data_IF_672778023066
#
_entry.id   IF_672778023066
#
_cell.length_a   1.000
_cell.length_b   1.000
_cell.length_c   1.000
_cell.angle_alpha   90.00
_cell.angle_beta   90.00
_cell.angle_gamma   90.00
#
_symmetry.space_group_name_H-M   'P 1'
#
loop_
_entity.id
_entity.type
_entity.pdbx_description
1 polymer ?
#
# COMPACT_ATOMS: atom_id res chain seq x y z
N UNK A 1 24.63 0.74 6.94
CA UNK A 1 25.22 1.52 8.58
C UNK A 1 24.46 2.75 8.29
N UNK A 2 24.77 3.92 7.73
CA UNK A 2 23.94 5.00 7.93
C UNK A 2 22.67 4.81 8.60
N UNK A 3 21.41 4.08 7.50
CA UNK A 3 20.35 3.74 8.16
C UNK A 3 20.14 3.80 9.80
N UNK A 4 21.08 2.74 9.98
CA UNK A 4 21.08 2.65 11.63
C UNK A 4 21.47 3.62 12.67
N UNK A 5 22.55 4.48 12.23
CA UNK A 5 23.35 5.25 12.60
C UNK A 5 21.97 6.50 12.75
N UNK A 6 20.90 6.89 11.50
CA UNK A 6 20.38 7.55 12.00
C UNK A 6 18.84 7.29 12.97
N UNK A 7 19.01 6.04 12.28
CA UNK A 7 17.51 5.85 13.45
C UNK A 7 18.04 5.42 14.73
N UNK A 8 19.28 5.01 15.48
CA UNK A 8 20.01 4.96 16.47
C UNK A 8 19.62 6.47 17.02
N UNK A 9 20.24 7.39 16.36
CA UNK A 9 20.12 8.84 16.79
C UNK A 9 18.95 9.40 16.98
N UNK A 10 17.87 9.42 16.20
CA UNK A 10 16.49 9.33 16.47
C UNK A 10 15.91 8.76 17.52
N UNK A 11 16.11 7.56 17.91
CA UNK A 11 15.75 7.07 18.92
C UNK A 11 16.17 7.06 20.69
N UNK A 12 17.36 7.58 20.28
CA UNK A 12 18.30 7.98 21.31
C UNK A 12 18.16 9.38 21.59
N UNK A 13 17.81 10.53 20.41
CA UNK A 13 17.53 11.33 20.80
C UNK A 13 15.38 12.18 21.62
N UNK A 14 14.75 11.08 20.51
CA UNK A 14 13.83 11.17 20.93
C UNK A 14 13.42 10.16 22.53
N UNK A 15 14.20 9.27 23.22
CA UNK A 15 14.17 8.82 24.48
C UNK A 15 14.56 10.22 25.00
N UNK A 16 15.32 10.94 24.96
CA UNK A 16 16.58 11.37 25.86
C UNK A 16 15.41 12.96 26.11
N UNK A 17 15.12 13.31 24.68
CA UNK A 17 13.51 14.31 24.91
C UNK A 17 12.40 14.11 25.92
N UNK A 18 12.31 12.30 25.87
CA UNK A 18 10.92 12.13 26.81
C UNK A 18 11.15 12.18 28.05
N UNK A 19 13.04 11.94 28.38
CA UNK A 19 13.34 11.54 29.84
C UNK A 19 13.43 12.56 30.33
N UNK A 20 13.89 14.36 29.79
CA UNK A 20 14.46 15.51 29.86
C UNK A 20 13.06 16.15 30.07
N UNK A 21 12.14 15.96 29.60
CA UNK A 21 10.78 16.83 29.31
C UNK A 21 9.49 16.64 29.93
N UNK A 22 10.19 15.50 31.03
CA UNK A 22 9.38 14.07 31.01
C UNK A 22 7.61 14.78 31.72
N UNK A 23 7.62 16.59 32.21
CA UNK A 23 6.35 16.82 32.76
C UNK A 23 5.50 17.18 31.56
N UNK A 24 6.18 17.37 30.62
CA UNK A 24 5.71 18.02 29.47
C UNK A 24 5.12 17.16 28.34
N UNK A 25 5.76 15.64 28.17
CA UNK A 25 5.80 14.98 27.26
C UNK A 25 4.01 15.25 26.70
N UNK A 26 2.87 15.07 27.79
CA UNK A 26 1.34 14.55 27.28
C UNK A 26 1.15 16.39 26.17
N UNK A 27 2.21 17.34 26.79
CA UNK A 27 1.72 18.28 26.02
C UNK A 27 2.30 18.62 24.96
N UNK A 28 3.73 18.04 24.42
CA UNK A 28 4.60 17.53 23.23
C UNK A 28 3.46 16.84 21.95
N UNK A 29 2.97 15.57 22.67
CA UNK A 29 2.17 14.41 22.00
C UNK A 29 0.84 15.33 22.11
N UNK A 30 0.11 16.06 22.64
CA UNK A 30 -1.28 16.62 22.09
C UNK A 30 -0.70 17.64 21.48
N UNK A 31 0.30 18.48 21.21
CA UNK A 31 0.65 19.09 19.68
C UNK A 31 0.86 18.16 18.65
N UNK A 32 1.46 17.48 18.95
CA UNK A 32 1.76 16.46 17.83
C UNK A 32 0.46 16.23 17.30
N UNK A 33 -0.93 15.47 18.07
CA UNK A 33 -1.79 14.85 17.54
C UNK A 33 -2.82 16.72 16.94
N UNK A 34 -2.86 17.62 17.47
CA UNK A 34 -3.29 18.96 16.84
C UNK A 34 -2.68 19.46 15.67
N UNK A 35 -1.53 19.23 15.21
CA UNK A 35 -0.53 19.27 14.05
C UNK A 35 -1.09 18.35 12.97
N UNK A 36 -1.00 17.07 13.59
CA UNK A 36 -1.36 15.94 12.20
C UNK A 36 -3.31 16.15 12.06
N UNK A 37 -3.89 16.57 13.15
CA UNK A 37 -5.46 16.87 13.03
C UNK A 37 -6.23 18.03 11.87
N UNK A 38 -4.78 19.01 12.66
CA UNK A 38 -5.28 20.53 11.44
C UNK A 38 -4.53 19.98 9.71
N UNK A 39 -3.63 19.23 10.06
CA UNK A 39 -3.00 19.03 8.53
C UNK A 39 -4.11 18.16 7.56
N UNK A 40 -4.79 16.71 8.40
CA UNK A 40 -5.98 16.26 8.09
C UNK A 40 -7.14 16.63 7.77
N UNK A 41 -7.50 18.02 8.25
CA UNK A 41 -8.57 19.00 8.12
C UNK A 41 -8.37 19.37 7.08
N UNK A 42 -7.23 20.30 6.99
CA UNK A 42 -6.54 21.08 5.67
C UNK A 42 -6.71 20.97 4.62
N UNK A 43 -6.14 19.27 4.27
CA UNK A 43 -6.16 18.30 3.14
C UNK A 43 -7.42 17.78 2.70
N UNK A 44 -8.15 17.45 3.67
CA UNK A 44 -9.80 17.23 3.87
C UNK A 44 -10.36 18.52 2.76
N UNK A 45 -10.49 19.41 3.51
CA UNK A 45 -10.71 20.49 2.94
C UNK A 45 -10.12 20.83 1.19
N UNK A 46 -9.17 21.20 1.60
CA UNK A 46 -8.21 20.86 0.18
C UNK A 46 -9.44 20.16 -1.34
N UNK A 47 -9.55 18.63 -1.16
CA UNK A 47 -9.98 17.35 -1.75
C UNK A 47 -11.35 18.40 -2.19
N UNK A 48 -12.36 18.91 -0.50
CA UNK A 48 -13.58 19.32 -1.03
C UNK A 48 -13.82 20.21 -1.79
N UNK A 49 -12.80 21.20 -1.95
CA UNK A 49 -12.46 22.51 -2.81
C UNK A 49 -12.46 22.10 -4.09
N UNK A 50 -11.11 21.24 -4.58
CA UNK A 50 -10.52 20.49 -5.85
C UNK A 50 -12.49 19.95 -6.05
N UNK A 51 -13.05 18.67 -5.67
CA UNK A 51 -14.38 18.94 -6.11
C UNK A 51 -15.05 19.17 -6.71
N UNK A 52 -15.44 20.49 -5.86
CA UNK A 52 -15.95 21.98 -6.03
C UNK A 52 -15.67 22.45 -7.35
N UNK A 53 -14.32 22.40 -7.70
CA UNK A 53 -13.51 23.15 -8.89
C UNK A 53 -13.88 22.71 -9.58
N UNK A 54 -13.85 21.23 -9.87
CA UNK A 54 -13.42 19.88 -10.57
C UNK A 54 -15.30 20.22 -11.19
N UNK A 55 -15.96 19.91 -10.48
CA UNK A 55 -17.48 19.65 -11.04
C UNK A 55 -18.22 21.37 -11.14
N UNK A 56 -17.57 22.33 -11.33
CA UNK A 56 -18.07 23.46 -12.03
C UNK A 56 -17.11 23.64 -13.02
N UNK A 57 -15.82 23.19 -13.61
CA UNK A 57 -15.04 23.59 -14.68
C UNK A 57 -14.14 21.71 -14.95
N UNK A 58 -15.09 20.68 -15.19
CA UNK A 58 -14.25 19.69 -15.82
C UNK A 58 -12.89 19.80 -16.63
N UNK A 59 -12.10 19.24 -16.22
CA UNK A 59 -10.70 19.02 -16.31
C UNK A 59 -11.64 18.13 -18.16
N UNK A 60 -10.61 19.23 -19.14
CA UNK A 60 -11.05 19.10 -20.46
C UNK A 60 -9.91 17.89 -20.93
N UNK A 61 -10.76 16.48 -20.97
CA UNK A 61 -9.80 15.52 -21.48
C UNK A 61 -8.95 15.55 -22.63
N UNK A 62 -8.02 15.29 -22.44
CA UNK A 62 -7.28 15.63 -23.47
C UNK A 62 -7.24 14.16 -24.58
N UNK A 63 -8.14 14.09 -25.45
CA UNK A 63 -8.86 12.91 -26.13
C UNK A 63 -7.47 12.55 -27.45
N UNK A 64 -6.36 13.53 -27.50
CA UNK A 64 -5.21 13.26 -28.52
C UNK A 64 -4.49 12.24 -27.94
N UNK A 65 -4.30 12.87 -26.05
CA UNK A 65 -3.05 12.24 -25.28
C UNK A 65 -3.43 10.60 -24.95
N UNK A 66 -2.47 9.59 -26.10
CA UNK A 66 -2.90 8.43 -26.04
C UNK A 66 -1.66 7.40 -26.57
N UNK A 67 -0.62 7.88 -25.37
CA UNK A 67 0.35 7.44 -25.34
C UNK A 67 0.47 5.64 -25.75
N UNK A 68 1.87 5.28 -25.92
CA UNK A 68 1.82 3.49 -26.13
C UNK A 68 1.97 3.55 -24.93
N UNK A 69 1.63 2.15 -24.40
CA UNK A 69 1.73 1.85 -22.93
C UNK A 69 1.76 0.16 -22.76
N UNK A 70 2.92 -0.03 -22.23
CA UNK A 70 3.66 -1.38 -21.90
C UNK A 70 3.19 -1.52 -20.59
N UNK A 71 1.91 -2.71 -20.88
CA UNK A 71 1.48 -3.70 -19.42
C UNK A 71 2.30 -4.69 -18.84
N UNK A 72 3.05 -4.54 -17.59
CA UNK A 72 3.82 -5.47 -17.41
C UNK A 72 3.14 -6.12 -16.21
N UNK A 73 3.31 -7.71 -16.19
CA UNK A 73 2.59 -8.68 -15.15
C UNK A 73 3.65 -9.37 -15.18
N UNK A 74 4.73 -9.45 -13.37
CA UNK A 74 5.46 -10.17 -13.14
C UNK A 74 4.97 -11.21 -12.50
N UNK A 75 5.55 -12.30 -12.81
CA UNK A 75 4.97 -13.73 -12.42
C UNK A 75 5.84 -14.58 -11.64
N UNK A 76 5.63 -15.11 -10.13
CA UNK A 76 6.55 -16.23 -10.00
C UNK A 76 5.57 -17.29 -9.31
N UNK A 77 5.61 -18.57 -9.83
CA UNK A 77 5.09 -19.51 -9.06
C UNK A 77 2.96 -19.07 -9.52
N UNK A 78 2.52 -18.23 -10.32
CA UNK A 78 1.02 -17.85 -10.15
C UNK A 78 0.43 -18.30 -11.64
N UNK A 79 0.59 -20.20 -12.08
CA UNK A 79 0.18 -20.41 -12.48
C UNK A 79 -1.71 -20.56 -13.05
N UNK A 80 -1.63 -20.49 -11.57
CA UNK A 80 -3.59 -20.83 -11.03
C UNK A 80 -4.37 -19.44 -11.35
N UNK A 81 -3.70 -18.01 -11.67
CA UNK A 81 -3.98 -16.82 -11.47
C UNK A 81 -3.76 -15.58 -12.89
N UNK A 82 -2.08 -16.00 -13.39
CA UNK A 82 -1.74 -14.98 -14.55
C UNK A 82 -3.09 -15.34 -15.69
N UNK A 83 -3.47 -16.49 -15.76
CA UNK A 83 -4.29 -16.24 -17.56
C UNK A 83 -5.05 -15.34 -17.11
N UNK A 84 -5.99 -15.41 -15.96
CA UNK A 84 -7.50 -14.44 -15.55
C UNK A 84 -6.71 -12.95 -15.75
N UNK A 85 -5.92 -12.43 -15.16
CA UNK A 85 -5.13 -11.19 -15.06
C UNK A 85 -5.27 -11.18 -16.85
N UNK A 86 -4.07 -11.64 -17.43
CA UNK A 86 -4.11 -11.15 -18.74
C UNK A 86 -5.37 -11.04 -19.63
N UNK A 87 -6.36 -11.87 -19.50
CA UNK A 87 -7.52 -11.79 -20.36
C UNK A 87 -8.12 -10.87 -19.51
N UNK A 88 -7.78 -10.31 -17.86
CA UNK A 88 -8.85 -8.67 -17.71
C UNK A 88 -8.05 -7.73 -18.69
N UNK A 89 -6.73 -7.99 -19.21
CA UNK A 89 -5.88 -6.70 -19.70
C UNK A 89 -6.50 -6.84 -20.94
N UNK A 90 -6.74 -7.95 -21.46
CA UNK A 90 -7.42 -7.85 -23.00
C UNK A 90 -8.19 -7.60 -23.37
N UNK A 91 -9.21 -6.98 -22.42
CA UNK A 91 -10.66 -6.61 -22.37
C UNK A 91 -10.75 -4.86 -22.47
N UNK A 92 -9.12 -4.08 -21.78
CA UNK A 92 -9.28 -2.84 -21.53
C UNK A 92 -9.47 -2.17 -22.96
N UNK A 93 -10.69 -1.34 -22.69
CA UNK A 93 -10.66 -0.29 -23.74
C UNK A 93 -9.98 1.09 -23.81
N UNK A 94 -8.84 0.76 -24.39
CA UNK A 94 -7.57 1.74 -24.56
C UNK A 94 -7.10 0.72 -26.03
N UNK A 95 -6.69 1.39 -27.22
CA UNK A 95 -5.87 0.61 -28.43
C UNK A 95 -5.01 0.39 -28.28
N UNK A 96 -3.66 1.34 -27.58
CA UNK A 96 -2.45 1.73 -27.75
C UNK A 96 -1.64 0.93 -26.63
N UNK A 97 -1.99 -0.27 -26.71
CA UNK A 97 -0.67 -1.03 -25.45
C UNK A 97 -0.51 -2.63 -25.94
N UNK A 98 0.67 -3.01 -25.57
CA UNK A 98 1.22 -4.02 -25.38
C UNK A 98 1.59 -4.88 -24.27
N UNK A 99 1.19 -6.40 -24.00
CA UNK A 99 1.45 -6.75 -22.55
C UNK A 99 2.20 -7.76 -22.72
N UNK A 100 3.42 -7.24 -21.36
CA UNK A 100 4.81 -8.05 -20.90
C UNK A 100 4.43 -9.24 -20.25
N UNK A 101 3.64 -10.53 -20.42
CA UNK A 101 3.40 -11.56 -19.24
C UNK A 101 5.15 -11.70 -18.65
N UNK A 102 5.85 -11.92 -17.74
CA UNK A 102 6.83 -11.87 -17.12
C UNK A 102 6.83 -13.24 -16.59
N UNK A 103 7.59 -14.27 -16.57
CA UNK A 103 8.02 -15.16 -16.07
C UNK A 103 9.38 -14.97 -14.43
N UNK A 104 9.58 -14.83 -13.43
CA UNK A 104 10.68 -14.68 -12.88
C UNK A 104 10.94 -16.08 -11.91
N UNK A 105 11.58 -16.94 -13.04
CA UNK A 105 12.03 -18.24 -12.66
C UNK A 105 11.34 -18.79 -11.77
N UNK A 106 10.03 -19.58 -12.80
CA UNK A 106 8.75 -20.58 -11.53
C UNK A 106 9.24 -21.72 -11.62
N UNK A 107 8.41 -22.15 -10.67
CA UNK A 107 9.14 -23.54 -10.92
C UNK A 107 7.83 -24.56 -11.15
N UNK A 108 6.47 -23.96 -11.26
CA UNK A 108 5.03 -24.04 -11.89
C UNK A 108 5.14 -24.07 -13.31
N UNK A 109 3.62 -24.42 -13.63
CA UNK A 109 3.61 -24.40 -15.04
C UNK A 109 3.72 -22.64 -15.50
N UNK A 110 3.61 -21.89 -14.72
CA UNK A 110 3.16 -20.13 -14.49
C UNK A 110 4.23 -20.01 -16.16
N UNK A 111 5.23 -20.40 -16.54
CA UNK A 111 6.08 -20.11 -17.54
C UNK A 111 5.43 -21.10 -19.02
N UNK A 112 4.72 -21.91 -19.21
CA UNK A 112 4.14 -22.69 -19.89
C UNK A 112 2.56 -22.11 -20.27
N UNK A 113 1.51 -21.40 -19.61
CA UNK A 113 0.51 -20.36 -19.36
C UNK A 113 0.87 -19.33 -20.24
N UNK A 114 1.92 -18.72 -19.57
CA UNK A 114 2.01 -17.04 -20.37
C UNK A 114 2.78 -17.17 -21.85
N UNK A 115 2.99 -18.29 -22.48
CA UNK A 115 3.58 -18.75 -23.94
C UNK A 115 2.03 -19.48 -24.66
N UNK A 116 1.64 -19.84 -23.83
CA UNK A 116 0.17 -20.52 -24.73
C UNK A 116 -1.16 -18.83 -24.75
N UNK A 117 -0.94 -18.19 -23.95
CA UNK A 117 -1.30 -17.40 -24.31
C UNK A 117 -0.72 -15.99 -25.25
N UNK A 118 0.95 -15.95 -25.16
CA UNK A 118 1.21 -15.32 -26.64
C UNK A 118 0.62 -15.61 -27.57
N UNK A 119 0.98 -16.76 -27.69
CA UNK A 119 0.45 -17.74 -28.89
C UNK A 119 -0.71 -17.57 -29.46
N UNK A 120 -1.64 -17.20 -28.81
CA UNK A 120 -3.44 -17.12 -28.72
C UNK A 120 -3.41 -15.67 -29.53
N UNK A 121 -2.42 -14.63 -28.35
CA UNK A 121 -2.17 -13.34 -28.83
C UNK A 121 -1.17 -12.44 -28.91
N UNK A 122 -0.77 -13.21 -30.85
CA UNK A 122 0.90 -12.58 -30.80
C UNK A 122 1.19 -11.02 -30.86
N UNK A 123 0.01 -10.62 -31.64
CA UNK A 123 0.07 -9.47 -31.57
C UNK A 123 0.38 -8.22 -30.48
N UNK A 124 -0.40 -8.60 -29.38
CA UNK A 124 -0.63 -8.12 -28.03
C UNK A 124 0.11 -8.42 -27.22
N UNK A 125 0.27 -9.82 -26.90
CA UNK A 125 1.30 -10.41 -25.94
C UNK A 125 2.61 -10.88 -25.87
N UNK A 126 3.49 -10.69 -25.31
CA UNK A 126 4.81 -10.90 -25.38
C UNK A 126 5.00 -11.56 -24.09
N UNK A 127 5.46 -12.80 -24.25
CA UNK A 127 6.12 -13.89 -22.95
C UNK A 127 7.31 -13.58 -22.04
N UNK A 128 7.73 -13.05 -21.55
CA UNK A 128 9.26 -12.59 -21.47
C UNK A 128 9.77 -13.69 -19.67
N UNK A 129 10.63 -14.99 -20.51
CA UNK A 129 11.00 -15.61 -19.60
C UNK A 129 12.28 -15.62 -18.91
N UNK A 130 12.60 -15.09 -17.71
CA UNK A 130 13.58 -14.67 -16.79
C UNK A 130 14.55 -16.20 -17.00
N UNK A 131 15.95 -15.86 -17.43
CA UNK A 131 16.82 -17.12 -17.03
C UNK A 131 17.16 -17.38 -15.33
N UNK A 132 17.21 -18.61 -15.14
CA UNK A 132 17.37 -19.09 -13.78
C UNK A 132 18.54 -18.63 -13.01
N UNK A 133 19.49 -18.01 -13.57
CA UNK A 133 20.47 -16.99 -12.85
C UNK A 133 20.02 -15.23 -12.77
N UNK A 134 19.17 -15.10 -12.94
CA UNK A 134 18.64 -14.04 -13.53
C UNK A 134 18.78 -12.76 -11.71
N UNK A 135 18.56 -12.08 -11.10
CA UNK A 135 18.37 -11.22 -10.23
C UNK A 135 16.88 -11.61 -9.71
N UNK A 136 16.85 -11.71 -8.38
CA UNK A 136 15.50 -12.06 -7.68
C UNK A 136 14.65 -10.67 -7.31
N UNK A 137 13.32 -10.42 -7.76
CA UNK A 137 12.91 -10.18 -6.93
C UNK A 137 12.01 -8.90 -8.11
N UNK A 138 10.57 -8.26 -7.56
CA UNK A 138 10.04 -7.70 -8.73
C UNK A 138 10.82 -6.35 -9.32
N UNK A 139 11.46 -5.61 -8.80
CA UNK A 139 12.60 -4.77 -8.99
C UNK A 139 13.15 -5.31 -10.26
N UNK A 140 13.78 -6.32 -9.98
CA UNK A 140 14.86 -6.77 -11.05
C UNK A 140 13.96 -7.35 -12.55
N UNK A 141 12.99 -7.94 -12.27
CA UNK A 141 11.95 -8.04 -13.21
C UNK A 141 11.52 -7.45 -14.04
N UNK A 142 11.25 -6.06 -13.14
CA UNK A 142 10.65 -4.30 -14.02
C UNK A 142 11.55 -4.37 -14.75
N UNK A 143 12.87 -3.95 -14.04
CA UNK A 143 13.63 -3.82 -15.30
C UNK A 143 14.17 -4.52 -15.89
N UNK A 144 14.29 -5.79 -16.61
CA UNK A 144 14.48 -6.31 -17.12
C UNK A 144 13.74 -6.15 -18.19
N UNK A 145 12.25 -6.28 -18.16
CA UNK A 145 10.82 -5.99 -18.90
C UNK A 145 11.24 -4.80 -19.44
N UNK A 146 11.56 -3.76 -18.83
CA UNK A 146 11.88 -2.14 -19.12
C UNK A 146 12.76 -2.15 -20.60
N UNK A 147 13.68 -2.77 -20.79
CA UNK A 147 14.76 -2.69 -21.72
C UNK A 147 14.20 -3.25 -22.53
N UNK A 148 12.91 -4.45 -22.80
CA UNK A 148 12.52 -4.95 -24.05
C UNK A 148 10.86 -3.74 -24.69
N UNK A 149 10.54 -2.99 -23.53
CA UNK A 149 9.38 -2.66 -23.46
C UNK A 149 9.25 -0.78 -24.31
N UNK A 150 8.10 -1.06 -25.08
CA UNK A 150 8.05 -0.01 -25.88
C UNK A 150 7.35 1.26 -25.55
N UNK A 151 6.52 0.97 -24.70
CA UNK A 151 5.45 1.99 -24.47
C UNK A 151 6.33 3.50 -23.33
N UNK A 152 5.78 4.49 -24.25
CA UNK A 152 6.57 5.74 -23.19
C UNK A 152 5.43 5.71 -21.96
N UNK A 153 4.70 5.19 -21.88
CA UNK A 153 3.94 4.85 -20.55
C UNK A 153 4.33 3.41 -20.31
N UNK A 154 4.51 2.49 -18.82
CA UNK A 154 4.44 1.57 -18.36
C UNK A 154 3.51 1.78 -16.76
N UNK A 155 2.63 0.45 -17.34
CA UNK A 155 1.39 -0.27 -16.37
C UNK A 155 1.80 -1.05 -15.64
N UNK A 156 1.82 -1.38 -14.31
CA UNK A 156 2.62 -2.51 -13.74
C UNK A 156 1.65 -2.52 -13.08
N UNK A 157 1.24 -4.86 -13.37
CA UNK A 157 0.13 -4.93 -12.60
C UNK A 157 0.50 -6.07 -11.44
N UNK A 158 -0.32 -6.42 -10.32
CA UNK A 158 0.21 -8.42 -9.73
C UNK A 158 -0.37 -9.03 -10.94
N UNK A 159 0.33 -10.53 -10.89
CA UNK A 159 -0.27 -11.54 -11.10
C UNK A 159 -1.58 -11.54 -11.17
N UNK A 160 -2.10 -11.68 -10.05
CA UNK A 160 -3.63 -12.21 -9.67
C UNK A 160 -4.80 -10.81 -9.96
N UNK A 161 -3.87 -9.38 -10.78
CA UNK A 161 -4.83 -7.84 -10.63
C UNK A 161 -5.96 -8.70 -11.51
N UNK A 162 -7.29 -7.88 -11.50
CA UNK A 162 -8.37 -7.30 -12.05
C UNK A 162 -8.65 -5.73 -12.16
N UNK A 163 -9.34 -5.81 -12.99
CA UNK A 163 -10.00 -4.04 -13.59
C UNK A 163 -10.77 -4.25 -14.65
N UNK A 164 -11.71 -3.23 -14.36
CA UNK A 164 -12.89 -2.43 -15.53
C UNK A 164 -12.21 -2.47 -16.62
N UNK A 165 -12.78 -1.96 -17.83
CA UNK A 165 -12.29 -1.84 -19.02
C UNK A 165 -11.64 -0.47 -19.32
N UNK A 166 -12.19 0.30 -18.41
CA UNK A 166 -12.31 1.53 -18.52
C UNK A 166 -10.88 2.07 -17.99
N UNK A 167 -10.19 0.85 -16.96
CA UNK A 167 -9.14 1.51 -15.91
C UNK A 167 -7.88 1.70 -17.11
N UNK A 168 -7.15 1.97 -18.11
CA UNK A 168 -6.36 2.47 -18.60
C UNK A 168 -6.50 3.62 -19.19
N UNK A 169 -7.53 4.01 -19.62
CA UNK A 169 -7.76 5.45 -20.37
C UNK A 169 -8.05 6.18 -19.35
N UNK A 170 -8.32 5.99 -17.90
CA UNK A 170 -8.62 6.64 -16.89
C UNK A 170 -7.15 7.49 -16.12
N UNK A 171 -6.21 6.01 -16.23
CA UNK A 171 -5.19 6.25 -15.50
C UNK A 171 -4.65 7.62 -16.39
N UNK A 172 -4.91 7.14 -17.74
CA UNK A 172 -3.98 8.06 -18.83
C UNK A 172 -3.97 9.34 -18.59
N UNK A 173 -4.99 9.84 -19.00
CA UNK A 173 -5.89 11.12 -18.59
C UNK A 173 -5.33 12.19 -17.18
N UNK A 174 -4.83 11.17 -16.50
CA UNK A 174 -3.85 11.84 -15.09
C UNK A 174 -2.49 11.69 -15.23
N UNK A 175 -2.24 11.15 -15.83
CA UNK A 175 -1.32 11.54 -16.43
C UNK A 175 -0.65 12.12 -17.67
N UNK A 176 -1.53 12.69 -18.30
CA UNK A 176 -1.30 13.82 -19.51
C UNK A 176 -0.23 14.96 -19.26
N UNK A 177 -0.30 15.44 -17.56
CA UNK A 177 0.23 16.93 -17.55
C UNK A 177 1.45 16.65 -17.66
N UNK A 178 2.64 17.40 -18.00
CA UNK A 178 4.32 17.26 -18.50
C UNK A 178 4.54 17.10 -16.90
N UNK A 179 4.27 17.86 -15.87
CA UNK A 179 5.20 17.55 -15.02
C UNK A 179 4.61 15.92 -13.58
N UNK A 180 3.05 15.60 -14.21
CA UNK A 180 3.17 14.02 -13.46
C UNK A 180 4.00 13.31 -14.06
N UNK A 181 4.77 12.28 -13.29
CA UNK A 181 5.51 11.03 -13.32
C UNK A 181 4.73 9.82 -13.31
N UNK A 182 3.66 9.72 -12.44
CA UNK A 182 3.50 8.67 -12.17
C UNK A 182 1.62 8.88 -11.85
N UNK A 183 0.47 7.71 -12.22
CA UNK A 183 -0.58 7.69 -11.49
C UNK A 183 -0.68 6.39 -10.85
N UNK A 184 -1.24 6.54 -9.48
CA UNK A 184 -1.62 5.48 -8.73
C UNK A 184 -3.54 4.67 -8.77
N UNK A 185 -3.88 3.91 -9.25
CA UNK A 185 -5.20 3.56 -9.18
C UNK A 185 -5.54 3.22 -7.58
N UNK A 186 -6.77 2.85 -7.32
CA UNK A 186 -7.82 3.01 -6.24
C UNK A 186 -7.05 1.20 -5.79
N UNK A 187 -6.98 0.48 -4.90
CA UNK A 187 -6.78 -0.58 -4.62
C UNK A 187 -8.32 -1.28 -4.31
N UNK A 188 -8.52 -2.41 -4.03
CA UNK A 188 -9.39 -2.93 -3.99
C UNK A 188 -9.22 -4.34 -3.15
N UNK A 189 -9.59 -4.74 -2.00
CA UNK A 189 -9.88 -6.31 -1.61
C UNK A 189 -10.95 -7.24 -2.48
N UNK A 190 -10.78 -8.06 -3.26
CA UNK A 190 -11.29 -9.13 -3.99
C UNK A 190 -12.98 -9.73 -3.08
N UNK A 191 -11.66 -10.69 -2.34
CA UNK A 191 -12.24 -11.27 -1.80
C UNK A 191 -12.69 -11.01 -0.12
N UNK A 192 -13.31 -9.53 0.39
CA UNK A 192 -13.33 -8.79 0.82
C UNK A 192 -14.53 -9.42 2.52
N UNK A 193 -15.13 -10.47 1.54
CA UNK A 193 -16.45 -10.81 2.64
C UNK A 193 -15.93 -12.24 3.03
N UNK A 194 -14.62 -12.60 2.75
CA UNK A 194 -15.03 -14.16 3.38
C UNK A 194 -14.08 -14.20 4.44
N UNK A 195 -13.30 -13.44 5.52
CA UNK A 195 -13.38 -13.17 6.90
C UNK A 195 -13.13 -11.64 7.23
N UNK A 196 -12.67 -11.65 8.14
CA UNK A 196 -12.42 -10.45 9.05
C UNK A 196 -11.18 -9.79 8.93
N UNK A 197 -10.27 -10.98 8.31
CA UNK A 197 -8.91 -10.18 7.96
C UNK A 197 -8.97 -9.76 6.59
N UNK A 198 -9.61 -10.38 5.66
CA UNK A 198 -9.48 -9.42 3.89
C UNK A 198 -10.76 -8.55 4.11
N UNK A 199 -11.70 -8.04 5.27
CA UNK A 199 -12.74 -7.02 5.54
C UNK A 199 -11.40 -5.83 6.28
N UNK A 200 -11.20 -6.30 7.47
CA UNK A 200 -10.03 -5.55 7.87
C UNK A 200 -8.86 -4.97 6.54
N UNK A 201 -8.40 -5.72 5.69
CA UNK A 201 -7.44 -5.54 4.48
C UNK A 201 -8.14 -4.20 3.52
N UNK A 202 -9.50 -4.63 3.26
CA UNK A 202 -10.05 -3.61 2.58
C UNK A 202 -10.48 -2.50 3.04
N UNK A 203 -10.83 -2.38 4.43
CA UNK A 203 -11.07 -1.27 5.18
C UNK A 203 -9.33 -0.48 5.57
N UNK A 204 -8.48 -1.03 5.51
CA UNK A 204 -7.25 -0.17 5.37
C UNK A 204 -6.70 0.43 3.67
N UNK A 205 -6.81 -0.43 2.67
CA UNK A 205 -7.02 -0.07 1.22
C UNK A 205 -7.98 0.95 1.17
N UNK A 206 -9.45 1.38 2.00
CA UNK A 206 -10.19 2.55 1.50
C UNK A 206 -9.36 3.30 2.65
N UNK A 207 -9.24 3.49 3.74
CA UNK A 207 -8.28 4.77 4.44
C UNK A 207 -7.19 5.33 3.33
N UNK A 208 -6.40 4.28 3.16
CA UNK A 208 -5.09 4.90 2.25
C UNK A 208 -5.90 5.96 1.12
N UNK A 209 -7.04 5.47 0.15
CA UNK A 209 -7.78 5.87 -0.82
C UNK A 209 -7.98 7.33 -0.29
N UNK A 210 -8.44 7.76 0.98
CA UNK A 210 -8.30 8.94 1.74
C UNK A 210 -7.10 9.63 1.99
N UNK A 211 -6.25 8.66 2.18
CA UNK A 211 -5.02 9.33 2.14
C UNK A 211 -4.75 10.47 1.33
N UNK A 212 -4.72 9.08 0.11
CA UNK A 212 -3.82 9.32 -1.01
C UNK A 212 -4.52 10.42 -2.04
N UNK A 213 -6.17 10.55 -1.78
CA UNK A 213 -6.56 11.75 -2.41
C UNK A 213 -6.42 12.85 -1.71
N UNK A 214 -6.07 13.06 -0.63
CA UNK A 214 -5.87 14.20 0.26
C UNK A 214 -4.68 14.84 -0.19
N UNK A 215 -3.99 13.90 -0.01
CA UNK A 215 -2.20 14.50 -0.33
C UNK A 215 -2.00 14.50 -1.78
N UNK A 216 -3.41 14.17 -2.68
CA UNK A 216 -3.38 15.02 -3.89
C UNK A 216 -3.66 16.07 -4.35
N UNK A 217 -4.78 16.37 -3.16
CA UNK A 217 -5.40 17.67 -3.51
C UNK A 217 -4.69 18.90 -2.81
N UNK A 218 -3.48 18.23 -1.85
CA UNK A 218 -2.49 19.94 -1.94
C UNK A 218 -1.30 19.64 -2.75
N UNK A 219 -1.32 18.68 -4.10
CA UNK A 219 0.00 18.06 -4.74
C UNK A 219 1.30 17.93 -3.79
N UNK A 220 0.68 17.21 -2.42
CA UNK A 220 1.49 16.55 -1.19
C UNK A 220 2.20 14.98 -2.06
N UNK A 221 2.67 14.20 -1.27
CA UNK A 221 3.71 13.32 -2.20
C UNK A 221 3.00 12.13 -1.90
N UNK A 222 1.81 11.83 -3.12
CA UNK A 222 1.60 10.99 -3.02
C UNK A 222 2.37 9.50 -3.45
N UNK A 223 1.85 8.52 -2.96
CA UNK A 223 2.88 7.56 -3.46
C UNK A 223 1.80 6.35 -4.00
N UNK A 224 2.75 5.42 -4.73
CA UNK A 224 2.38 4.18 -5.38
C UNK A 224 2.14 3.46 -4.35
N UNK A 225 2.02 1.80 -4.74
CA UNK A 225 1.39 0.52 -4.22
C UNK A 225 1.41 -0.43 -4.81
N UNK A 226 2.48 -0.44 -5.80
CA UNK A 226 2.75 -1.71 -7.05
C UNK A 226 2.08 -2.17 -7.28
N UNK A 227 0.46 -2.16 -7.35
CA UNK A 227 -0.19 -3.05 -8.27
C UNK A 227 -1.66 -1.57 -8.79
N UNK A 228 -1.45 -1.58 -10.32
CA UNK A 228 -2.33 -0.82 -10.79
C UNK A 228 -1.68 0.73 -11.20
N UNK A 229 -0.19 0.51 -11.21
CA UNK A 229 0.58 2.31 -11.35
C UNK A 229 1.01 2.21 -12.78
N UNK A 230 0.26 3.49 -13.07
CA UNK A 230 0.69 4.04 -14.80
C UNK A 230 2.04 5.03 -14.61
N UNK A 231 3.27 4.58 -15.17
CA UNK A 231 4.37 5.65 -15.20
C UNK A 231 5.03 6.01 -15.92
N UNK A 232 5.10 7.11 -16.54
CA UNK A 232 6.06 7.92 -17.48
C UNK A 232 7.00 7.53 -17.78
N UNK A 233 7.79 6.75 -18.87
CA UNK A 233 8.89 6.18 -19.40
C UNK A 233 9.68 7.04 -18.71
N UNK A 234 9.93 8.07 -19.71
CA UNK A 234 11.12 9.40 -19.39
C UNK A 234 11.03 9.61 -17.62
N UNK A 235 10.07 9.60 -16.58
CA UNK A 235 10.29 9.54 -15.54
C UNK A 235 10.83 8.16 -14.53
N UNK A 236 10.58 7.14 -15.01
CA UNK A 236 11.69 6.23 -14.46
C UNK A 236 12.78 5.74 -15.39
N UNK A 237 13.37 6.97 -16.13
CA UNK A 237 14.58 6.81 -16.71
C UNK A 237 14.84 8.22 -15.99
N UNK A 238 14.53 8.82 -15.62
CA UNK A 238 15.00 10.52 -14.78
C UNK A 238 15.36 9.62 -13.77
N UNK A 239 14.65 8.62 -12.56
CA UNK A 239 15.00 8.20 -11.72
C UNK A 239 16.19 7.00 -11.80
N UNK A 240 16.73 6.24 -12.93
CA UNK A 240 17.39 5.28 -13.21
C UNK A 240 16.58 4.00 -12.84
N UNK A 241 15.40 3.77 -13.46
CA UNK A 241 14.62 2.11 -12.82
C UNK A 241 14.39 1.84 -11.72
N UNK A 242 13.87 0.55 -11.26
CA UNK A 242 13.47 0.27 -10.00
C UNK A 242 14.87 0.03 -9.24
N UNK A 243 14.33 0.35 -7.59
CA UNK A 243 15.86 0.09 -6.86
C UNK A 243 15.94 -1.47 -6.83
N UNK A 244 16.90 -2.12 -6.94
CA UNK A 244 17.00 -3.63 -7.06
C UNK A 244 17.23 -4.41 -5.34
N UNK A 245 17.65 -3.10 -4.77
CA UNK A 245 18.01 -3.34 -3.42
C UNK A 245 16.69 -2.89 -2.11
N UNK A 246 16.59 -2.73 -2.86
CA UNK A 246 15.00 -2.44 -1.84
C UNK A 246 13.70 -3.16 -1.27
N UNK A 247 13.19 -3.07 -0.27
CA UNK A 247 11.85 -4.26 0.19
C UNK A 247 10.26 -3.66 -0.37
N UNK A 248 10.48 -2.43 -1.03
CA UNK A 248 9.11 -1.85 -1.55
C UNK A 248 9.37 -1.00 -2.20
N UNK A 249 9.34 -1.23 -3.35
CA UNK A 249 10.18 -0.68 -4.56
C UNK A 249 8.72 0.06 -5.16
N UNK A 250 7.58 0.28 -5.10
CA UNK A 250 6.97 0.96 -5.15
C UNK A 250 6.72 2.42 -4.26
N UNK A 251 6.90 2.29 -2.73
CA UNK A 251 7.43 3.73 -1.94
C UNK A 251 8.65 4.25 -2.45
N UNK A 252 10.03 3.51 -2.59
CA UNK A 252 11.12 3.89 -3.11
C UNK A 252 11.12 4.86 -4.60
N UNK A 253 10.16 4.07 -5.24
CA UNK A 253 9.98 4.59 -6.61
C UNK A 253 9.51 5.93 -6.47
N UNK A 254 8.12 5.86 -5.53
CA UNK A 254 7.67 7.15 -5.13
C UNK A 254 8.25 8.16 -4.74
N UNK A 255 8.96 7.90 -4.05
CA UNK A 255 10.21 9.13 -3.16
C UNK A 255 11.25 9.21 -3.83
N UNK A 256 11.85 8.96 -4.74
CA UNK A 256 12.43 9.08 -6.18
C UNK A 256 12.02 9.83 -7.05
N UNK A 257 10.85 9.66 -7.51
CA UNK A 257 9.74 10.73 -8.03
C UNK A 257 9.43 11.97 -7.47
N UNK A 258 9.70 12.33 -6.44
CA UNK A 258 8.94 12.97 -5.30
C UNK A 258 10.41 13.96 -5.55
N UNK A 259 11.79 13.26 -4.83
CA UNK A 259 12.81 13.89 -5.12
C UNK A 259 13.85 14.78 -6.12
N UNK A 260 13.08 14.03 -7.64
CA UNK A 260 13.35 14.54 -8.79
C UNK A 260 12.27 15.70 -9.24
N UNK A 261 11.61 15.44 -8.65
CA UNK A 261 10.87 17.14 -8.67
C UNK A 261 9.66 16.41 -9.54
N UNK A 262 9.35 15.20 -9.52
CA UNK A 262 7.51 14.40 -10.83
C UNK A 262 6.81 14.42 -9.82
N UNK A 263 5.53 15.26 -9.80
CA UNK A 263 4.28 15.22 -9.72
C UNK A 263 3.74 13.46 -9.21
N UNK A 264 3.18 12.72 -8.29
CA UNK A 264 2.14 11.55 -8.52
C UNK A 264 0.80 11.98 -8.15
N UNK A 265 0.11 11.54 -8.81
CA UNK A 265 -1.38 11.36 -9.02
C UNK A 265 -2.06 10.44 -8.50
N UNK A 266 -3.25 10.58 -7.92
CA UNK A 266 -4.08 9.11 -7.44
C UNK A 266 -5.39 9.76 -8.07
N UNK A 267 -5.62 8.00 -9.09
CA UNK A 267 -7.10 8.08 -9.27
C UNK A 267 -8.40 7.06 -8.57
N UNK A 268 -9.08 7.84 -8.10
CA UNK A 268 -9.77 7.48 -7.10
C UNK A 268 -10.89 6.53 -7.45
N UNK A 269 -11.67 7.00 -8.75
CA UNK A 269 -13.02 6.77 -9.29
C UNK A 269 -12.12 5.06 -10.51
N UNK A 270 -11.27 4.55 -10.40
CA UNK A 270 -10.74 3.70 -11.53
C UNK A 270 -9.66 2.32 -9.83
N UNK A 271 -10.27 1.48 -9.86
CA UNK A 271 -9.99 0.44 -9.25
C UNK A 271 -8.96 -0.39 -9.53
N UNK A 272 -7.84 -1.34 -9.45
CA UNK A 272 -7.15 -2.54 -9.38
C UNK A 272 -7.77 -3.35 -7.90
N UNK A 273 -8.39 -4.53 -8.52
CA UNK A 273 -8.81 -5.12 -7.45
C UNK A 273 -7.73 -7.02 -7.25
N UNK A 274 -7.02 -6.90 -6.21
CA UNK A 274 -6.08 -8.15 -5.91
C UNK A 274 -6.84 -9.02 -4.46
N UNK A 275 -6.14 -10.14 -4.83
CA UNK A 275 -6.75 -11.28 -3.36
C UNK A 275 -6.05 -11.00 -2.09
N UNK A 276 -6.88 -10.93 -1.33
CA UNK A 276 -6.20 -10.65 -0.11
C UNK A 276 -5.81 -11.74 1.19
N UNK A 277 -5.28 -11.51 1.98
CA UNK A 277 -4.69 -12.70 2.74
C UNK A 277 -5.97 -13.54 3.60
N UNK A 278 -6.24 -14.74 3.70
CA UNK A 278 -7.53 -15.00 4.35
C UNK A 278 -6.63 -15.63 6.29
N UNK A 279 -5.13 -15.59 5.82
CA UNK A 279 -4.92 -15.94 7.28
C UNK A 279 -3.37 -15.27 7.61
N UNK A 280 -3.74 -15.07 9.22
CA UNK A 280 -2.88 -14.63 10.13
C UNK A 280 -1.69 -14.31 10.25
N UNK A 281 -0.84 -15.35 9.94
CA UNK A 281 0.39 -15.59 9.59
C UNK A 281 1.02 -14.93 8.31
N UNK A 282 0.54 -15.41 7.17
CA UNK A 282 1.13 -15.05 6.10
C UNK A 282 0.91 -13.46 6.07
N UNK A 283 -0.71 -12.84 6.35
CA UNK A 283 -0.80 -11.46 6.63
C UNK A 283 0.63 -10.88 7.42
N UNK A 284 0.37 -11.12 8.75
CA UNK A 284 1.98 -10.87 9.39
C UNK A 284 3.30 -10.33 8.82
N UNK A 285 3.48 -11.66 8.08
CA UNK A 285 4.25 -11.28 7.21
C UNK A 285 4.34 -10.51 6.18
N UNK A 286 3.74 -10.24 4.84
CA UNK A 286 3.72 -9.20 4.51
C UNK A 286 3.06 -7.61 5.19
N UNK A 287 2.67 -7.49 6.58
CA UNK A 287 3.06 -6.41 6.61
C UNK A 287 3.98 -5.74 7.31
N UNK A 288 4.93 -7.14 8.19
CA UNK A 288 6.18 -6.78 8.59
C UNK A 288 7.54 -6.44 7.23
N UNK A 289 7.34 -7.03 6.19
CA UNK A 289 7.79 -6.23 4.94
C UNK A 289 7.22 -4.87 4.59
N UNK A 290 5.94 -4.48 4.45
CA UNK A 290 5.97 -3.60 4.53
C UNK A 290 6.13 -2.17 4.76
N UNK A 291 6.10 -2.31 6.13
CA UNK A 291 6.75 -1.70 7.78
C UNK A 291 7.96 -1.53 7.54
N UNK A 292 8.83 -2.39 7.08
CA UNK A 292 10.28 -2.67 7.02
C UNK A 292 11.19 -1.24 5.58
N UNK A 293 10.02 -1.60 4.98
CA UNK A 293 10.76 -1.30 3.27
C UNK A 293 10.11 0.53 3.59
N UNK A 294 9.04 0.79 4.15
CA UNK A 294 8.73 1.67 4.72
C UNK A 294 9.76 2.46 5.38
N UNK A 295 9.97 2.11 6.54
CA UNK A 295 10.59 2.96 7.60
C UNK A 295 12.32 3.09 6.72
N UNK A 296 12.93 2.14 6.22
CA UNK A 296 14.24 1.84 5.63
C UNK A 296 14.79 3.05 4.31
N UNK A 297 13.09 2.99 3.52
CA UNK A 297 12.93 4.26 2.95
C UNK A 297 13.20 5.60 3.17
N UNK A 298 12.54 6.16 3.92
CA UNK A 298 12.63 7.38 5.33
C UNK A 298 14.24 7.53 5.28
N UNK A 299 14.57 6.57 6.05
CA UNK A 299 15.93 6.99 6.35
C UNK A 299 16.86 6.89 5.16
N UNK A 300 16.65 5.90 4.69
CA UNK A 300 17.72 6.05 3.41
C UNK A 300 17.48 7.41 2.41
N UNK A 301 16.62 7.95 2.30
CA UNK A 301 16.43 9.57 1.49
C UNK A 301 15.99 10.20 2.21
N UNK A 302 16.29 10.31 3.76
CA UNK A 302 15.89 11.23 4.55
C UNK A 302 16.97 12.68 4.50
N UNK A 303 18.03 12.93 4.05
CA UNK A 303 18.19 14.13 3.42
C UNK A 303 18.58 14.33 2.48
N UNK A 304 17.97 13.53 1.24
CA UNK A 304 17.77 13.96 -0.06
C UNK A 304 16.27 14.98 -0.22
N UNK A 305 14.97 14.66 0.95
CA UNK A 305 13.76 14.70 0.95
C UNK A 305 14.06 16.21 1.41
N UNK A 306 15.32 16.19 2.28
CA UNK A 306 15.24 17.86 3.54
C UNK A 306 15.69 18.85 1.92
N UNK A 307 17.03 18.44 1.65
CA UNK A 307 17.76 18.86 0.62
C UNK A 307 17.61 19.32 -0.51
N UNK A 308 16.93 18.53 -1.34
CA UNK A 308 16.53 18.32 -2.87
C UNK A 308 16.18 19.90 -3.34
N UNK A 309 16.77 20.29 -4.25
CA UNK A 309 16.19 22.04 -4.66
C UNK A 309 14.90 21.28 -5.83
N UNK A 310 14.76 20.04 -6.27
CA UNK A 310 13.85 19.48 -7.41
C UNK A 310 12.41 19.19 -6.86
N UNK A 311 12.24 18.73 -5.47
CA UNK A 311 11.14 18.26 -4.60
C UNK A 311 10.40 19.97 -4.14
N UNK A 312 9.30 20.03 -4.90
CA UNK A 312 8.33 20.60 -4.14
C UNK A 312 8.08 20.39 -2.94
N UNK A 313 8.16 21.91 -1.99
CA UNK A 313 7.72 22.15 -1.02
C UNK A 313 6.33 21.88 -0.03
N UNK A 314 5.40 21.33 -0.75
CA UNK A 314 4.29 21.22 -0.50
C UNK A 314 4.87 18.82 -0.26
N UNK A 315 5.27 18.63 -1.11
CA UNK A 315 5.37 17.36 -1.66
C UNK A 315 6.58 17.64 -0.06
N UNK A 316 7.42 17.77 0.24
CA UNK A 316 8.51 17.98 1.64
C UNK A 316 7.75 17.84 2.56
N UNK A 317 6.54 19.00 2.76
CA UNK A 317 5.89 19.11 4.16
C UNK A 317 4.91 17.82 4.30
N UNK A 318 4.23 17.15 3.73
CA UNK A 318 3.59 16.22 3.32
C UNK A 318 4.54 15.09 3.41
N UNK A 319 5.48 15.19 2.89
CA UNK A 319 6.63 13.48 3.86
C UNK A 319 6.61 13.80 5.15
N UNK A 320 7.41 15.15 5.79
CA UNK A 320 7.39 14.97 7.08
C UNK A 320 6.28 14.88 7.99
N UNK A 321 5.27 15.44 7.31
CA UNK A 321 3.85 14.92 8.22
C UNK A 321 3.35 13.63 8.07
N UNK A 322 3.48 13.00 7.66
CA UNK A 322 3.08 11.82 6.99
C UNK A 322 4.13 10.90 8.02
N UNK A 323 5.36 10.92 7.60
CA UNK A 323 6.68 10.30 8.64
C UNK A 323 6.20 10.55 10.31
N UNK A 324 5.59 11.30 10.73
CA UNK A 324 5.30 11.50 11.82
C UNK A 324 4.27 10.69 12.41
N UNK A 325 3.26 9.88 11.75
CA UNK A 325 2.76 8.47 11.78
C UNK A 325 3.05 7.58 12.66
N UNK A 326 4.64 7.12 12.42
CA UNK A 326 5.52 6.10 12.84
C UNK A 326 6.37 6.83 14.07
N UNK A 327 6.51 8.06 14.28
CA UNK A 327 7.00 8.57 15.39
C UNK A 327 6.32 8.41 16.93
N UNK A 328 4.69 8.41 16.40
CA UNK A 328 3.98 8.23 17.49
C UNK A 328 3.46 7.19 18.29
N UNK A 329 3.80 5.78 17.48
CA UNK A 329 3.52 4.94 18.06
C UNK A 329 4.62 4.09 19.01
N UNK A 330 5.81 4.72 18.72
CA UNK A 330 7.27 4.82 19.02
C UNK A 330 7.70 5.70 20.86
N UNK A 331 7.05 7.07 20.08
CA UNK A 331 7.00 7.96 21.21
C UNK A 331 6.02 7.05 22.49
N UNK A 332 4.81 6.57 22.29
CA UNK A 332 4.16 6.45 23.19
C UNK A 332 4.18 5.13 23.65
N UNK A 333 4.77 4.14 23.60
CA UNK A 333 5.41 3.05 24.19
C UNK A 333 6.41 3.66 24.42
N UNK A 334 7.52 4.56 24.28
CA UNK A 334 8.70 4.91 25.35
C UNK A 334 8.24 5.32 26.44
N UNK A 335 7.25 6.29 26.22
CA UNK A 335 6.76 6.90 27.34
C UNK A 335 6.27 6.28 28.51
N UNK A 336 5.47 5.33 27.79
CA UNK A 336 4.54 4.42 28.56
C UNK A 336 5.55 3.43 29.36
N UNK A 337 6.41 2.80 29.11
CA UNK A 337 7.92 1.91 29.27
C UNK A 337 8.17 2.86 30.35
N UNK A 338 8.82 3.86 30.36
CA UNK A 338 9.48 5.07 31.56
C UNK A 338 8.82 4.89 32.97
N UNK A 339 7.40 5.65 32.62
CA UNK A 339 6.29 5.36 32.98
C UNK A 339 5.78 4.31 34.14
N UNK A 340 5.94 3.19 33.29
CA UNK A 340 5.67 1.85 34.28
C UNK A 340 6.61 1.62 34.82
N UNK A 341 8.37 1.32 34.90
CA UNK A 341 9.18 1.84 35.52
C UNK A 341 9.00 3.02 36.70
N UNK A 342 8.57 3.77 36.70
CA UNK A 342 8.70 4.84 37.73
C UNK A 342 7.86 4.74 39.01
N UNK A 343 6.32 3.93 38.30
CA UNK A 343 5.50 3.20 39.15
C UNK A 343 5.72 2.07 39.77
N UNK A 344 6.64 1.31 38.84
CA UNK A 344 7.23 0.16 40.12
C UNK A 344 8.17 0.50 40.91
N UNK A 345 9.07 1.71 40.62
CA UNK A 345 10.23 1.66 41.19
C UNK A 345 9.65 2.63 42.69
N UNK A 346 8.51 3.07 42.78
CA UNK A 346 7.90 3.63 43.74
C UNK A 346 8.35 5.26 43.66
N UNK A 347 8.40 5.69 42.78
CA UNK A 347 9.10 7.09 42.24
C UNK A 347 8.36 8.27 41.54
N UNK A 348 6.81 7.33 41.32
CA UNK A 348 5.46 8.07 40.72
C UNK A 348 4.33 7.17 41.52
N UNK A 349 3.53 7.86 41.47
CA UNK A 349 1.86 7.51 41.66
C UNK A 349 2.00 6.48 40.80
N UNK A 350 0.46 5.43 40.75
CA UNK A 350 -0.15 4.88 39.43
C UNK A 350 -0.74 5.60 38.47
N UNK A 351 -1.46 7.03 39.15
CA UNK A 351 -2.23 8.10 38.48
C UNK A 351 -2.01 8.59 37.15
N UNK A 352 -0.61 8.70 37.43
CA UNK A 352 0.32 9.08 35.98
C UNK A 352 0.28 8.86 34.40
N UNK A 353 0.23 7.46 34.99
CA UNK A 353 -0.35 6.62 33.65
C UNK A 353 -2.01 6.95 32.90
N UNK A 354 -2.68 7.57 33.55
CA UNK A 354 -3.95 7.85 33.21
C UNK A 354 -4.35 8.67 31.93
N UNK A 355 -3.11 9.52 31.71
CA UNK A 355 -2.81 10.83 31.27
C UNK A 355 -3.00 10.27 29.66
N UNK A 356 -1.32 9.27 29.97
CA UNK A 356 -1.34 8.76 28.69
C UNK A 356 -2.30 7.30 28.12
N UNK A 357 -2.92 6.78 28.62
CA UNK A 357 -4.39 6.06 28.50
C UNK A 357 -5.21 7.04 27.64
N UNK A 358 -6.05 7.97 28.34
CA UNK A 358 -6.68 8.81 28.24
C UNK A 358 -6.02 9.22 26.43
N UNK A 359 -4.99 10.00 26.05
CA UNK A 359 -3.94 10.40 24.95
C UNK A 359 -4.27 9.08 23.77
N UNK A 360 -4.38 7.97 24.16
CA UNK A 360 -3.97 6.60 23.30
C UNK A 360 -5.44 6.88 22.94
N UNK A 361 -6.77 6.39 23.80
CA UNK A 361 -8.06 6.51 23.33
C UNK A 361 -8.42 7.32 22.96
N UNK A 362 -7.47 8.74 22.77
CA UNK A 362 -8.27 9.67 21.90
C UNK A 362 -7.64 9.86 20.39
N UNK A 363 -6.43 9.13 20.03
CA UNK A 363 -5.61 8.85 18.59
C UNK A 363 -6.37 7.77 18.29
N UNK A 364 -6.73 6.42 19.36
CA UNK A 364 -7.34 4.94 18.80
C UNK A 364 -9.53 6.10 17.82
N UNK A 365 -9.90 7.10 18.83
CA UNK A 365 -10.89 7.47 18.41
C UNK A 365 -10.54 8.35 16.87
N UNK A 366 -9.40 9.12 16.97
CA UNK A 366 -9.24 9.48 15.51
C UNK A 366 -8.87 8.55 14.35
N UNK A 367 -8.41 7.24 14.58
CA UNK A 367 -8.22 6.57 13.57
C UNK A 367 -9.70 5.32 13.09
N UNK A 368 -10.79 5.81 14.03
CA UNK A 368 -12.43 4.97 13.83
C UNK A 368 -13.01 5.66 13.46
N UNK A 369 -12.69 7.08 13.49
CA UNK A 369 -13.47 8.43 12.59
C UNK A 369 -13.11 8.54 11.73
N UNK A 370 -11.86 9.04 11.09
CA UNK A 370 -10.85 8.90 9.67
C UNK A 370 -10.98 7.61 9.00
N UNK A 371 -11.70 5.74 9.08
CA UNK A 371 -11.70 4.62 8.60
C UNK A 371 -13.21 4.97 8.53
N UNK A 372 -14.28 5.31 9.66
CA UNK A 372 -15.57 5.42 9.32
C UNK A 372 -15.36 6.75 8.32
N UNK A 373 -14.93 7.51 7.75
CA UNK A 373 -15.70 8.60 7.03
C UNK A 373 -15.01 7.79 5.73
N UNK A 374 -13.92 7.26 5.69
CA UNK A 374 -13.65 7.21 4.72
C UNK A 374 -14.25 5.26 3.80
N UNK A 375 -14.89 4.55 4.60
CA UNK A 375 -15.82 3.29 4.16
C UNK A 375 -17.27 3.91 3.87
N UNK A 376 -18.03 5.16 4.27
CA UNK A 376 -18.64 5.76 3.91
C UNK A 376 -18.49 6.33 2.68
N UNK A 377 -17.11 6.64 2.22
CA UNK A 377 -17.61 8.07 1.24
C UNK A 377 -17.13 7.40 -0.01
N UNK A 378 -16.34 6.08 -0.17
CA UNK A 378 -15.74 5.39 -0.92
C UNK A 378 -16.05 3.71 -0.88
N UNK A 379 -16.61 3.25 -0.11
CA UNK A 379 -16.99 2.15 0.25
C UNK A 379 -18.93 2.07 -0.29
N UNK A 380 -19.27 3.35 0.04
CA UNK A 380 -20.54 3.19 0.26
C UNK A 380 -21.55 2.36 1.28
N UNK A 381 -20.70 2.33 2.53
CA UNK A 381 -21.07 1.57 3.48
C UNK A 381 -22.15 2.27 4.66
N UNK A 382 -23.47 1.56 4.74
CA UNK A 382 -24.09 2.16 6.23
C UNK A 382 -23.90 2.76 6.97
N UNK A 383 -24.58 3.50 8.02
CA UNK A 383 -23.53 4.07 8.65
C UNK A 383 -23.49 3.16 9.99
N UNK A 384 -24.53 2.23 10.45
CA UNK A 384 -24.17 1.45 11.49
C UNK A 384 -22.91 0.46 10.78
N UNK A 385 -22.87 -0.52 9.89
CA UNK A 385 -21.96 -1.29 9.02
C UNK A 385 -20.51 -0.17 9.48
N UNK A 386 -20.54 0.71 8.88
CA UNK A 386 -19.43 1.74 8.58
C UNK A 386 -18.90 1.81 10.18
N UNK A 387 -19.37 1.67 11.70
CA UNK A 387 -19.27 2.06 12.91
C UNK A 387 -18.46 0.97 13.01
N UNK A 388 -19.26 -0.60 12.89
CA UNK A 388 -18.61 -1.55 13.73
C UNK A 388 -17.48 -2.25 13.03
N UNK A 389 -17.41 -1.79 11.44
CA UNK A 389 -15.94 -2.11 10.69
C UNK A 389 -14.78 -0.96 11.24
N UNK A 390 -15.08 0.30 11.76
CA UNK A 390 -14.26 1.19 11.94
C UNK A 390 -13.65 0.61 13.19
N UNK A 391 -14.96 0.43 14.28
CA UNK A 391 -13.95 -0.06 15.19
C UNK A 391 -13.20 -1.53 15.29
N UNK A 392 -13.28 -2.18 14.45
CA UNK A 392 -12.56 -3.64 13.93
C UNK A 392 -11.65 -3.75 13.74
N UNK A 393 -11.42 -2.92 12.40
CA UNK A 393 -10.39 -2.42 11.97
C UNK A 393 -9.42 -1.50 13.01
N UNK A 394 -9.67 -0.61 13.75
CA UNK A 394 -8.63 0.14 14.61
C UNK A 394 -8.03 -0.98 15.42
N UNK A 395 -8.98 -1.64 15.82
CA UNK A 395 -8.06 -2.86 16.79
C UNK A 395 -7.41 -3.79 16.14
N UNK A 396 -7.98 -3.88 14.97
CA UNK A 396 -6.89 -5.03 14.04
C UNK A 396 -5.63 -3.97 13.49
N UNK A 397 -5.58 -3.02 13.62
CA UNK A 397 -4.65 -2.20 13.20
C UNK A 397 -3.91 -1.75 14.64
N UNK A 398 -4.17 -1.58 15.29
CA UNK A 398 -3.64 -1.36 16.75
C UNK A 398 -2.57 -2.65 17.16
N UNK A 399 -3.55 -4.05 16.73
CA UNK A 399 -2.68 -5.28 17.26
C UNK A 399 -1.68 -5.92 16.18
N UNK A 400 -1.36 -5.36 15.29
CA UNK A 400 -0.88 -5.85 14.26
C UNK A 400 0.58 -4.57 14.03
N UNK A 401 0.19 -3.20 13.59
CA UNK A 401 0.80 -2.16 13.54
C UNK A 401 1.43 -1.92 14.62
N UNK A 402 1.23 -1.33 15.79
CA UNK A 402 1.84 -0.82 16.58
C UNK A 402 3.13 -1.82 17.04
N UNK A 403 2.77 -3.18 17.69
CA UNK A 403 3.81 -4.16 17.87
C UNK A 403 4.91 -4.49 16.51
N UNK A 404 4.48 -3.90 15.07
CA UNK A 404 5.28 -4.35 14.16
C UNK A 404 6.45 -2.84 14.51
N UNK A 405 6.33 -1.75 14.69
CA UNK A 405 7.13 -0.46 14.49
C UNK A 405 8.16 -0.70 15.56
N UNK A 406 7.97 -1.08 16.96
CA UNK A 406 8.72 -1.78 17.31
C UNK A 406 9.73 -2.53 16.68
N UNK A 407 9.29 -3.68 16.43
CA UNK A 407 9.87 -5.13 16.24
C UNK A 407 10.81 -4.26 15.11
N UNK A 408 10.30 -3.73 14.32
CA UNK A 408 11.29 -3.32 12.95
C UNK A 408 12.16 -2.20 13.34
N UNK A 409 12.03 -1.30 14.04
CA UNK A 409 12.86 -0.76 14.81
C UNK A 409 13.90 -1.15 15.52
N UNK A 410 13.97 -2.61 16.17
CA UNK A 410 14.64 -3.28 16.45
C UNK A 410 15.53 -3.93 15.87
N UNK A 411 14.46 -4.41 14.63
CA UNK A 411 15.22 -5.27 13.45
C UNK A 411 15.93 -4.37 12.84
N UNK A 412 15.94 -3.23 12.20
CA UNK A 412 17.01 -2.50 11.76
C UNK A 412 18.02 -1.89 12.53
N UNK A 413 18.08 -1.30 13.75
CA UNK A 413 19.36 -1.50 14.42
C UNK A 413 20.28 -2.13 14.61
N UNK A 414 19.48 -3.75 14.95
CA UNK A 414 20.34 -4.99 15.58
C UNK A 414 20.22 -6.11 14.58
N UNK A 415 19.56 -6.36 13.85
CA UNK A 415 19.58 -7.40 12.50
C UNK A 415 19.55 -7.02 11.13
N UNK A 416 20.54 -8.24 10.22
CA UNK A 416 21.27 -7.32 8.79
C UNK A 416 19.94 -7.39 8.45
N UNK A 417 19.85 -6.85 6.83
CA UNK A 417 18.88 -6.76 6.13
C UNK A 417 18.95 -7.78 5.66
N UNK A 418 17.55 -7.95 5.59
CA UNK A 418 17.64 -9.54 4.51
C UNK A 418 16.08 -8.77 3.45
N UNK A 419 16.42 -9.42 2.01
CA UNK A 419 15.48 -9.45 1.26
C UNK A 419 15.23 -10.67 0.87
N UNK A 420 14.57 -11.80 1.91
CA UNK A 420 13.92 -12.76 1.77
C UNK A 420 12.81 -12.19 1.75
N UNK A 421 11.94 -12.58 0.67
CA UNK A 421 10.39 -11.85 0.32
C UNK A 421 9.72 -13.07 0.86
N UNK A 422 9.96 -14.10 1.45
CA UNK A 422 8.34 -15.20 1.70
C UNK A 422 7.16 -15.10 1.42
N UNK A 423 7.06 -15.44 0.06
CA UNK A 423 6.20 -15.19 -1.62
C UNK A 423 5.07 -15.28 -0.64
N UNK A 424 3.64 -14.26 -0.47
CA UNK A 424 2.32 -14.61 -0.32
C UNK A 424 1.49 -15.74 -1.56
N UNK A 425 0.76 -16.53 -1.35
CA UNK A 425 0.18 -17.86 -2.22
C UNK A 425 -1.19 -17.01 -2.14
N UNK A 426 -1.24 -16.98 -3.52
CA UNK A 426 -2.72 -16.25 -4.53
C UNK A 426 -3.14 -17.98 -5.05
N UNK A 427 -4.62 -17.80 -5.38
CA UNK A 427 -5.64 -18.91 -5.66
C UNK A 427 -6.22 -19.39 -4.62
N UNK A 428 -5.79 -18.89 -3.34
CA UNK A 428 -6.51 -19.86 -2.04
C UNK A 428 -8.11 -20.18 -1.97
N UNK A 429 -8.73 -18.56 -2.21
CA UNK A 429 -10.01 -18.36 -2.59
C UNK A 429 -10.66 -19.68 -3.18
N UNK A 430 -10.29 -20.30 -4.35
CA UNK A 430 -10.67 -20.95 -5.05
C UNK A 430 -10.84 -22.47 -4.72
N UNK A 431 -9.44 -22.78 -3.91
CA UNK A 431 -9.65 -23.81 -2.70
C UNK A 431 -10.65 -23.77 -1.92
N UNK A 432 -10.69 -22.63 -1.28
CA UNK A 432 -11.39 -22.54 0.10
C UNK A 432 -12.77 -22.72 -0.31
N UNK A 433 -13.34 -22.35 -1.60
CA UNK A 433 -14.66 -22.50 -2.30
C UNK A 433 -15.01 -23.91 -2.49
N UNK A 434 -13.93 -24.46 -3.05
CA UNK A 434 -14.35 -25.97 -3.01
C UNK A 434 -14.07 -27.00 -1.80
N UNK A 435 -13.99 -26.22 -0.99
CA UNK A 435 -13.93 -26.92 0.26
C UNK A 435 -15.33 -26.49 1.28
N UNK A 436 -15.69 -25.69 0.89
CA UNK A 436 -17.24 -24.95 0.98
C UNK A 436 -17.92 -26.02 0.54
N UNK A 437 -18.12 -25.70 -0.92
CA UNK A 437 -19.16 -26.56 -1.84
C UNK A 437 -18.90 -28.11 -1.12
N UNK A 438 -17.96 -28.81 -0.85
CA UNK A 438 -17.74 -30.09 -0.53
C UNK A 438 -18.55 -30.33 1.04
N UNK A 439 -18.11 -29.45 1.76
CA UNK A 439 -18.56 -29.59 3.47
C UNK A 439 -20.23 -29.09 3.53
N UNK A 440 -20.80 -28.53 2.18
CA UNK A 440 -21.96 -28.42 2.02
C UNK A 440 -22.98 -29.44 1.65
N UNK A 441 -22.49 -29.98 0.26
CA UNK A 441 -22.53 -31.44 0.45
C UNK A 441 -22.61 -32.39 1.42
N UNK A 442 -21.63 -32.52 2.03
CA UNK A 442 -21.46 -33.33 2.98
C UNK A 442 -22.61 -33.31 4.37
N UNK A 443 -22.87 -32.02 4.78
CA UNK A 443 -23.81 -31.52 5.53
C UNK A 443 -25.36 -32.05 4.75
N UNK A 444 -25.63 -31.82 3.53
CA UNK A 444 -27.05 -32.53 3.01
C UNK A 444 -26.94 -33.52 2.86
N UNK A 445 -25.79 -34.35 2.27
CA UNK A 445 -26.45 -35.92 2.83
C UNK A 445 -26.31 -36.15 3.77
N UNK A 446 -25.80 -35.96 5.05
CA UNK A 446 -26.10 -35.65 6.46
C UNK A 446 -27.31 -35.87 6.74
N UNK A 447 -27.86 -35.04 6.45
CA UNK A 447 -29.54 -34.69 6.93
C UNK A 447 -30.67 -35.44 5.62
N UNK A 448 -30.16 -35.73 4.58
CA UNK A 448 -31.32 -37.08 3.88
C UNK A 448 -30.88 -38.34 4.36
N UNK A 449 -29.81 -38.66 5.14
CA UNK A 449 -29.41 -39.87 5.52
C UNK A 449 -30.08 -40.12 7.45
N UNK A 450 -29.79 -38.67 8.08
CA UNK A 450 -31.11 -38.70 9.11
C UNK A 450 -32.82 -38.39 8.57
N UNK A 451 -32.96 -38.46 7.49
CA UNK A 451 -34.41 -38.36 7.11
C UNK A 451 -34.62 -39.92 6.71
N UNK A 452 -33.81 -40.21 6.36
CA UNK A 452 -34.09 -42.02 5.71
C UNK A 452 -33.86 -42.51 7.17
N UNK A 453 -33.24 -42.64 7.50
CA UNK A 453 -32.97 -43.39 8.87
C UNK A 453 -34.18 -42.96 10.08
N UNK A 454 -34.85 -41.73 9.68
CA UNK A 454 -36.19 -41.97 10.53
C UNK A 454 -37.67 -42.17 9.71
N UNK A 455 -37.36 -43.18 8.28
CA UNK A 455 -38.61 -43.82 7.91
C UNK A 455 -38.34 -44.57 8.36
#
# INVERSE_FOLDING_TARGET
MKERILLFVIVLGLTAFIYIFQSYTEWGLALLVILMSVYAIFTTIAYKIKQRIDLKKPQVKDESYKPFVSIMIPAHNEETVIAHTIETVLKLDYPNFEIIAIDDRSSDNTASVIKDIERQYPEKVKAFIRSKDAFPGKSAVLNDALEIAKGEAILVFDADATMDSDFLTNLVYELEPKDVGAVQARKIIRNKDMNILTRCQNNEMTMDTYFQVSRDAVKGAVELRGNGELIKRAAIEDIGGWNNYTITDDLDMSTRLHIKGWDVRFCPNTAVYEEGIMYLFPLYRQRRRWLEGTIRRYLEYFGDILTSKKMSLRARLDTIAYISEFIMPAWFIIEIGILLVKVFVKDAPPHILLSSVIMGAIIGLGFVMACRYSLRRYDNLPRKAALVQSIETSIYLLLIWFPLVLFIGFKILFMKKDMNWGKTAHGLIQHEHAIQKAKEKIRQAKEELKKLLKK
#
